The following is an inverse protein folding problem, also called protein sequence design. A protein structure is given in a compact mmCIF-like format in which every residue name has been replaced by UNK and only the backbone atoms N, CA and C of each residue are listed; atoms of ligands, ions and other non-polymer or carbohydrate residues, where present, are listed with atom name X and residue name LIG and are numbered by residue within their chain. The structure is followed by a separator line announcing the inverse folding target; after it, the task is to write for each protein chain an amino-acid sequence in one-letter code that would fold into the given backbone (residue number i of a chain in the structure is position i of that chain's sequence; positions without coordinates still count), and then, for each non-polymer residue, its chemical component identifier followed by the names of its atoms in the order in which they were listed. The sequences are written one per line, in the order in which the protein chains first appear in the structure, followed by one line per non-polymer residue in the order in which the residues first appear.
data_IF_557040727921
#
_entry.id   IF_557040727921
#
_cell.length_a   1.000
_cell.length_b   1.000
_cell.length_c   1.000
_cell.angle_alpha   90.00
_cell.angle_beta   90.00
_cell.angle_gamma   90.00
#
_symmetry.space_group_name_H-M   'P 1'
#
loop_
_entity.id
_entity.type
_entity.pdbx_description
1 polymer ?
#
# COMPACT_ATOMS: atom_id res chain seq x y z
N UNK A 1 13.67 -26.61 6.59
CA UNK A 1 12.85 -25.66 7.20
C UNK A 1 12.66 -26.18 8.23
N UNK A 2 12.01 -26.00 9.60
CA UNK A 2 11.76 -26.13 11.10
C UNK A 2 10.50 -26.96 10.69
N UNK A 3 10.10 -27.93 10.91
CA UNK A 3 8.31 -28.28 10.90
C UNK A 3 7.38 -27.69 11.22
N UNK A 4 7.72 -26.71 12.70
CA UNK A 4 6.69 -25.89 12.89
C UNK A 4 6.05 -24.38 12.20
N UNK A 5 7.25 -23.84 11.31
CA UNK A 5 7.19 -23.09 10.12
C UNK A 5 6.57 -23.86 8.66
N UNK A 6 6.68 -24.92 8.33
CA UNK A 6 6.31 -25.65 7.02
C UNK A 6 4.76 -24.82 6.86
N UNK A 7 3.74 -24.96 7.79
CA UNK A 7 2.08 -24.57 7.32
C UNK A 7 2.16 -23.00 6.60
N UNK A 8 3.18 -22.02 7.52
CA UNK A 8 2.90 -20.85 7.43
C UNK A 8 4.22 -20.35 6.11
N UNK A 9 5.43 -20.32 6.63
CA UNK A 9 6.57 -19.47 5.61
C UNK A 9 6.87 -20.82 4.48
N UNK A 10 6.73 -22.47 4.63
CA UNK A 10 6.46 -23.03 3.83
C UNK A 10 5.40 -22.93 3.27
N UNK A 11 4.87 -22.83 3.33
CA UNK A 11 3.51 -22.12 2.33
C UNK A 11 3.95 -20.97 1.46
N UNK A 12 4.32 -20.26 2.02
CA UNK A 12 4.86 -18.77 1.54
C UNK A 12 5.85 -18.93 0.63
N UNK A 13 6.70 -19.26 1.10
CA UNK A 13 8.23 -20.26 -0.12
C UNK A 13 7.35 -20.56 -1.05
N UNK A 14 6.84 -21.63 -1.15
CA UNK A 14 6.13 -22.31 -2.51
C UNK A 14 5.40 -21.28 -3.37
N UNK A 15 4.56 -20.78 -2.88
CA UNK A 15 3.50 -19.43 -3.64
C UNK A 15 4.62 -18.69 -4.27
N UNK A 16 5.55 -18.69 -3.58
CA UNK A 16 6.61 -17.58 -4.33
C UNK A 16 7.59 -18.25 -5.32
N UNK A 17 8.02 -19.10 -4.92
CA UNK A 17 8.85 -19.63 -6.17
C UNK A 17 8.73 -19.95 -7.30
N UNK A 18 7.43 -19.58 -7.66
CA UNK A 18 7.60 -19.95 -9.39
C UNK A 18 7.77 -17.88 -9.59
N UNK A 19 7.87 -17.20 -9.01
CA UNK A 19 8.26 -15.92 -9.55
C UNK A 19 9.69 -15.58 -9.06
N UNK A 20 10.29 -16.66 -9.06
CA UNK A 20 12.14 -16.40 -8.88
C UNK A 20 12.65 -16.47 -9.84
N UNK A 21 13.33 -15.03 -10.38
CA UNK A 21 13.85 -15.23 -11.89
C UNK A 21 12.77 -14.92 -12.60
N UNK A 22 11.44 -14.46 -12.24
CA UNK A 22 10.54 -13.99 -13.39
C UNK A 22 9.91 -12.60 -12.52
N UNK A 23 10.44 -11.87 -11.67
CA UNK A 23 10.10 -10.93 -11.07
C UNK A 23 10.09 -9.61 -12.18
N UNK A 24 8.61 -9.24 -11.62
CA UNK A 24 8.41 -7.71 -12.42
C UNK A 24 9.86 -6.50 -12.76
N UNK A 25 10.31 -6.79 -11.37
CA UNK A 25 11.48 -5.26 -11.51
C UNK A 25 12.98 -6.23 -12.07
N UNK A 26 13.56 -5.03 -12.87
CA UNK A 26 15.26 -5.65 -12.95
C UNK A 26 15.80 -5.09 -11.56
N UNK A 27 16.00 -6.45 -10.93
CA UNK A 27 17.13 -6.32 -9.42
C UNK A 27 17.88 -5.47 -9.44
N UNK A 28 18.64 -5.11 -10.77
CA UNK A 28 20.03 -4.32 -10.46
C UNK A 28 19.97 -2.61 -10.87
N UNK A 29 18.07 -2.69 -11.49
CA UNK A 29 17.70 -1.36 -11.16
C UNK A 29 17.44 -0.58 -10.07
N UNK A 30 16.75 -1.62 -9.39
CA UNK A 30 16.43 -1.31 -8.02
C UNK A 30 17.84 -1.12 -7.01
N UNK A 31 18.54 -2.40 -7.00
CA UNK A 31 19.83 -1.53 -6.59
C UNK A 31 20.44 -0.58 -6.25
N UNK A 32 20.51 -0.11 -7.70
CA UNK A 32 20.60 1.57 -8.34
C UNK A 32 20.12 2.59 -7.81
N UNK A 33 18.99 2.38 -7.77
CA UNK A 33 17.53 3.26 -6.95
C UNK A 33 17.96 3.39 -5.58
N UNK A 34 18.51 2.19 -4.89
CA UNK A 34 18.87 2.45 -3.33
C UNK A 34 19.85 3.37 -2.75
N UNK A 35 20.84 2.61 -3.40
CA UNK A 35 22.32 3.17 -3.89
C UNK A 35 22.15 5.22 -4.19
N UNK A 36 21.29 5.47 -4.61
CA UNK A 36 20.95 6.95 -5.46
C UNK A 36 20.36 7.41 -4.13
N UNK A 37 19.36 6.55 -3.62
CA UNK A 37 18.79 7.17 -2.13
C UNK A 37 19.67 7.24 -1.24
N UNK A 38 20.52 6.30 -0.45
CA UNK A 38 21.55 6.05 0.32
C UNK A 38 21.91 7.72 0.32
N UNK A 39 22.62 8.42 -0.75
CA UNK A 39 23.34 9.37 -1.03
C UNK A 39 22.61 10.88 -1.40
N UNK A 40 21.29 10.34 -1.20
CA UNK A 40 19.79 11.81 -1.27
C UNK A 40 20.33 12.92 0.21
N UNK A 41 19.90 13.54 0.03
CA UNK A 41 19.71 14.67 0.99
C UNK A 41 18.31 14.90 1.72
N UNK A 42 17.78 14.27 0.74
CA UNK A 42 15.91 14.70 0.72
C UNK A 42 15.84 13.12 0.77
N UNK A 43 14.86 12.23 1.29
CA UNK A 43 14.81 11.05 1.19
C UNK A 43 13.09 10.86 1.24
N UNK A 44 12.39 10.26 0.50
CA UNK A 44 11.10 10.38 0.88
C UNK A 44 10.75 8.97 1.77
N UNK A 45 9.25 9.93 2.23
CA UNK A 45 8.71 8.27 3.56
C UNK A 45 8.02 7.16 2.76
N UNK A 46 7.99 7.51 1.49
CA UNK A 46 7.12 5.67 0.75
C UNK A 46 7.50 6.26 -1.02
N UNK A 47 8.42 4.89 -1.46
CA UNK A 47 8.96 4.74 -2.60
C UNK A 47 8.70 3.60 -3.30
N UNK A 48 7.83 3.59 -3.93
CA UNK A 48 6.98 2.44 -5.23
C UNK A 48 8.10 2.19 -6.18
N UNK A 49 8.46 0.93 -6.03
CA UNK A 49 9.11 0.36 -6.97
C UNK A 49 8.45 -1.07 -8.02
N UNK A 50 8.46 -0.64 -8.97
CA UNK A 50 7.92 -1.92 -10.27
C UNK A 50 6.42 -1.41 -10.40
N UNK A 51 6.53 -1.53 -11.83
CA UNK A 51 4.87 -1.42 -12.22
C UNK A 51 3.27 -1.92 -10.98
N UNK A 52 3.35 -3.35 -10.81
CA UNK A 52 2.80 -3.75 -10.00
C UNK A 52 2.59 -2.56 -8.72
N UNK A 53 4.13 -2.36 -8.14
CA UNK A 53 3.58 -1.81 -6.74
C UNK A 53 2.60 -0.41 -7.00
N UNK A 54 2.93 0.29 -8.24
CA UNK A 54 2.17 1.61 -8.68
C UNK A 54 1.02 1.92 -8.78
N UNK A 55 0.58 0.74 -9.50
CA UNK A 55 -0.91 0.41 -10.00
C UNK A 55 -1.71 -0.45 -8.57
N UNK A 56 -1.40 -0.94 -7.74
CA UNK A 56 -1.44 -1.54 -6.25
C UNK A 56 -1.84 -0.68 -5.23
N UNK A 57 -1.32 0.53 -5.47
CA UNK A 57 -0.95 1.34 -4.41
C UNK A 57 -1.96 2.91 -5.35
N UNK A 58 -2.25 2.88 -6.11
CA UNK A 58 -3.09 3.67 -7.00
C UNK A 58 -4.32 3.14 -6.84
N UNK A 59 -4.61 2.13 -6.63
CA UNK A 59 -6.12 1.27 -6.73
C UNK A 59 -6.18 1.48 -5.14
N UNK A 60 -5.46 0.98 -4.00
CA UNK A 60 -5.89 1.33 -2.48
C UNK A 60 -6.27 2.94 -2.39
N UNK A 61 -5.41 4.28 -3.02
CA UNK A 61 -5.38 5.11 -2.51
C UNK A 61 -6.92 5.78 -3.35
N UNK A 62 -7.55 4.94 -4.46
CA UNK A 62 -8.38 5.18 -4.80
C UNK A 62 -9.59 5.06 -4.30
N UNK A 63 -9.94 3.45 -3.65
CA UNK A 63 -10.62 3.14 -3.14
C UNK A 63 -11.02 3.88 -1.60
N UNK A 64 -9.55 4.66 -0.62
CA UNK A 64 -9.86 5.16 0.11
C UNK A 64 -10.16 6.10 0.09
N UNK A 65 -10.25 6.93 -1.39
CA UNK A 65 -10.40 8.32 -1.83
C UNK A 65 -11.80 8.17 -1.88
N UNK A 66 -12.78 7.05 -2.54
CA UNK A 66 -14.13 7.10 -2.66
C UNK A 66 -14.47 6.99 -1.09
N UNK A 67 -14.05 6.05 -0.52
CA UNK A 67 -14.59 5.98 0.67
C UNK A 67 -14.71 7.08 1.33
N UNK A 68 -13.39 7.38 1.69
CA UNK A 68 -13.68 9.02 2.19
C UNK A 68 -14.50 10.50 1.83
N UNK A 69 -14.68 10.10 0.43
CA UNK A 69 -15.67 10.80 0.08
C UNK A 69 -17.10 10.81 0.22
N UNK A 70 -17.53 9.07 0.17
CA UNK A 70 -18.90 8.81 0.48
C UNK A 70 -19.47 9.30 1.43
N UNK A 71 -18.00 9.27 3.13
CA UNK A 71 -18.19 9.64 4.16
C UNK A 71 -18.37 11.20 4.43
N UNK A 72 -17.52 11.59 3.71
CA UNK A 72 -17.80 13.31 3.92
C UNK A 72 -18.39 14.44 4.44
N UNK A 73 -19.55 13.81 4.22
CA UNK A 73 -20.56 14.92 4.79
C UNK A 73 -21.14 14.59 6.43
N UNK A 74 -20.77 13.14 7.03
CA UNK A 74 -20.90 12.92 7.90
C UNK A 74 -20.07 13.13 9.02
N UNK A 75 -19.11 12.82 8.03
CA UNK A 75 -17.52 13.62 8.52
C UNK A 75 -17.38 15.02 9.28
N UNK A 76 -18.39 15.83 8.39
CA UNK A 76 -17.88 17.22 8.37
C UNK A 76 -19.44 17.78 9.22
N UNK A 77 -20.45 17.10 9.52
CA UNK A 77 -21.53 17.37 10.68
C UNK A 77 -20.89 17.05 11.62
N UNK A 78 -19.59 16.43 12.22
CA UNK A 78 -18.87 16.40 13.51
C UNK A 78 -18.31 17.63 13.35
N UNK A 79 -17.98 18.53 12.89
CA UNK A 79 -17.22 19.50 13.30
C UNK A 79 -18.07 20.21 14.85
N UNK A 80 -17.25 20.79 15.89
CA UNK A 80 -17.60 21.41 16.79
C UNK A 80 -18.54 22.36 17.06
N UNK A 81 -18.45 23.32 15.43
CA UNK A 81 -19.16 24.50 15.11
C UNK A 81 -19.79 24.19 13.53
N UNK A 82 -20.37 22.97 13.90
CA UNK A 82 -21.44 22.19 12.96
C UNK A 82 -22.68 23.00 13.22
N UNK A 83 -23.65 23.69 12.32
CA UNK A 83 -25.26 24.23 13.14
C UNK A 83 -25.95 23.22 12.28
N UNK A 84 -25.16 22.13 11.72
CA UNK A 84 -26.10 20.64 11.23
C UNK A 84 -26.41 19.60 11.90
N UNK A 85 -28.02 19.05 12.09
CA UNK A 85 -27.87 17.71 12.50
C UNK A 85 -27.24 16.53 11.84
N UNK A 86 -26.85 15.70 12.73
CA UNK A 86 -25.83 14.67 11.81
C UNK A 86 -27.15 13.85 10.93
N UNK A 87 -26.47 13.55 9.83
CA UNK A 87 -27.56 13.08 8.36
C UNK A 87 -27.75 11.77 8.78
N UNK A 88 -28.62 10.88 7.62
CA UNK A 88 -29.49 9.78 8.27
C UNK A 88 -28.42 9.09 7.46
N UNK A 89 -27.55 8.33 8.48
CA UNK A 89 -26.57 7.23 7.96
C UNK A 89 -26.94 5.94 8.11
N UNK A 90 -26.93 4.91 7.55
CA UNK A 90 -27.23 3.55 6.91
C UNK A 90 -26.07 3.08 6.81
N UNK A 91 -25.71 1.88 7.54
CA UNK A 91 -24.10 1.07 7.81
C UNK A 91 -24.65 -0.30 7.12
#
# INVERSE_FOLDING_TARGET
MLPDYEPSVGAAISALKSYWGHEVSDPAKVAQVILRLASSEHLPFHLLLGSDAVRNAQEAEATRNREAEHWREVSLSTDVDASVSLPNIRF
#
